data_IF_316830392699
#
_entry.id   IF_316830392699
#
_cell.length_a   1.000
_cell.length_b   1.000
_cell.length_c   1.000
_cell.angle_alpha   90.00
_cell.angle_beta   90.00
_cell.angle_gamma   90.00
#
_symmetry.space_group_name_H-M   'P 1'
#
loop_
_entity.id
_entity.type
_entity.pdbx_description
1 polymer ?
#
# COMPACT_ATOMS: atom_id res chain seq x y z
N UNK A 1 -8.42 -19.00 12.69
CA UNK A 1 -7.52 -17.66 13.49
C UNK A 1 -7.40 -16.73 12.38
N UNK A 2 -7.98 -15.55 12.12
CA UNK A 2 -7.24 -14.65 11.65
C UNK A 2 -6.28 -13.67 12.39
N UNK A 3 -4.87 -13.58 12.11
CA UNK A 3 -3.81 -12.99 12.94
C UNK A 3 -4.64 -11.57 12.69
N UNK A 4 -4.38 -10.84 14.35
CA UNK A 4 -4.51 -9.53 14.18
C UNK A 4 -3.18 -8.72 13.72
N UNK A 5 -3.46 -8.19 12.89
CA UNK A 5 -2.38 -7.22 12.15
C UNK A 5 -2.54 -5.88 12.00
N UNK A 6 -1.33 -4.94 12.42
CA UNK A 6 -1.00 -3.36 11.98
C UNK A 6 -0.55 -3.10 10.74
N UNK A 7 -1.29 -2.77 9.85
CA UNK A 7 -0.09 -2.60 8.92
C UNK A 7 0.24 -0.83 8.60
N UNK A 8 1.39 -0.73 8.21
CA UNK A 8 2.04 0.99 8.28
C UNK A 8 2.47 0.91 6.92
N UNK A 9 2.05 2.07 5.73
CA UNK A 9 2.89 2.67 4.97
C UNK A 9 4.40 3.20 5.33
N UNK A 10 5.21 3.27 4.50
CA UNK A 10 6.30 4.47 4.93
C UNK A 10 7.46 4.68 3.33
N UNK A 11 7.34 6.05 2.93
CA UNK A 11 7.93 6.79 2.19
C UNK A 11 9.66 6.96 2.09
N UNK A 12 9.84 6.57 3.77
CA UNK A 12 11.08 7.26 4.11
C UNK A 12 11.09 8.73 4.73
N UNK A 13 9.65 9.72 4.64
CA UNK A 13 9.63 10.89 4.71
C UNK A 13 9.18 10.79 6.49
N UNK A 14 9.40 12.30 6.99
CA UNK A 14 9.69 12.32 8.54
C UNK A 14 8.04 12.33 9.00
N UNK A 15 6.97 12.57 8.46
CA UNK A 15 5.50 11.84 8.64
C UNK A 15 5.96 10.59 8.80
N UNK A 16 5.96 10.20 8.23
CA UNK A 16 5.94 8.05 7.76
C UNK A 16 6.92 7.82 9.09
N UNK A 17 7.85 8.65 9.69
CA UNK A 17 8.36 7.86 10.55
C UNK A 17 7.47 8.35 11.51
N UNK A 18 7.22 9.21 12.02
CA UNK A 18 5.58 9.44 13.15
C UNK A 18 4.63 8.54 12.68
N UNK A 19 4.01 7.86 11.70
CA UNK A 19 3.19 6.75 11.48
C UNK A 19 3.64 5.57 11.78
N UNK A 20 4.88 5.14 11.72
CA UNK A 20 5.45 4.08 12.26
C UNK A 20 5.62 4.02 14.20
N UNK A 21 5.87 5.17 14.39
CA UNK A 21 6.20 5.31 16.47
C UNK A 21 4.23 4.58 16.36
N UNK A 22 3.25 5.25 15.76
CA UNK A 22 2.39 5.18 16.39
C UNK A 22 1.52 3.73 16.23
N UNK A 23 1.74 2.90 15.05
CA UNK A 23 1.57 1.82 14.35
C UNK A 23 2.22 0.50 15.63
N UNK A 24 3.40 1.09 15.40
CA UNK A 24 3.71 0.07 16.95
C UNK A 24 3.79 -0.20 17.72
N UNK A 25 2.82 1.68 19.00
CA UNK A 25 2.46 1.02 19.79
C UNK A 25 1.12 0.79 19.60
N UNK A 26 0.52 0.53 18.39
CA UNK A 26 -1.25 0.01 18.56
C UNK A 26 -0.79 -1.90 18.10
N UNK A 27 0.23 -2.11 17.62
CA UNK A 27 0.93 -3.18 17.56
C UNK A 27 0.75 -4.06 18.53
N UNK A 28 1.87 -3.24 19.50
CA UNK A 28 1.52 -3.95 20.92
C UNK A 28 0.61 -3.80 21.78
N UNK A 29 -0.40 -2.63 21.73
CA UNK A 29 -1.86 -2.72 22.73
C UNK A 29 -2.18 -3.72 21.97
N UNK A 30 -2.41 -4.31 20.42
CA UNK A 30 -3.49 -5.08 20.52
C UNK A 30 -3.28 -6.65 20.46
N UNK A 31 -1.82 -6.93 20.49
CA UNK A 31 -0.94 -8.35 20.84
C UNK A 31 -0.98 -8.55 18.85
N UNK A 32 -0.84 -7.89 17.98
CA UNK A 32 -0.97 -8.09 16.50
C UNK A 32 0.11 -7.84 16.03
N UNK A 33 0.62 -8.52 14.94
CA UNK A 33 1.85 -8.06 13.47
C UNK A 33 1.82 -7.00 13.47
N UNK A 34 2.88 -6.42 13.29
CA UNK A 34 3.27 -4.64 12.58
C UNK A 34 3.90 -5.43 11.71
N UNK A 35 3.22 -5.52 10.29
CA UNK A 35 4.05 -5.29 9.31
C UNK A 35 4.00 -3.93 8.51
N UNK A 36 4.59 -3.40 8.16
CA UNK A 36 6.42 -1.86 7.43
C UNK A 36 5.88 -2.46 6.17
N UNK A 37 5.73 -1.84 5.86
CA UNK A 37 4.89 -1.29 3.83
C UNK A 37 6.00 -0.12 3.40
N UNK A 38 6.89 -0.59 2.12
CA UNK A 38 7.49 0.56 1.26
C UNK A 38 7.13 0.07 -0.19
N UNK A 39 5.97 1.36 -0.44
CA UNK A 39 5.59 1.29 -1.82
C UNK A 39 7.04 1.70 -3.06
N UNK A 40 6.73 1.15 -3.87
CA UNK A 40 7.80 1.57 -5.20
C UNK A 40 6.82 2.32 -6.61
N UNK A 41 6.91 2.55 -7.00
CA UNK A 41 6.29 3.16 -8.28
C UNK A 41 6.94 2.15 -8.90
N UNK A 42 5.89 1.70 -10.02
CA UNK A 42 5.49 1.10 -11.04
C UNK A 42 6.74 1.53 -11.92
N UNK A 43 7.33 1.50 -12.71
CA UNK A 43 8.80 1.79 -13.69
C UNK A 43 8.08 1.52 -15.26
N UNK A 44 7.11 0.53 -15.20
CA UNK A 44 6.21 0.07 -16.41
C UNK A 44 4.77 0.14 -16.45
N UNK A 45 4.42 1.26 -15.33
CA UNK A 45 3.11 1.74 -15.39
C UNK A 45 2.78 1.65 -17.29
N UNK A 46 2.16 0.75 -17.44
CA UNK A 46 1.56 0.61 -18.92
C UNK A 46 0.03 1.99 -19.24
N UNK A 47 0.41 2.94 -19.79
CA UNK A 47 -0.65 3.48 -20.49
C UNK A 47 -1.97 2.99 -20.26
N UNK A 48 -2.76 3.47 -20.03
CA UNK A 48 -4.30 2.91 -19.95
C UNK A 48 -4.11 1.99 -21.58
N UNK A 49 -4.47 1.17 -21.75
CA UNK A 49 -5.02 -0.08 -22.56
C UNK A 49 -6.15 0.48 -23.55
N UNK A 50 -5.38 1.26 -25.16
CA UNK A 50 -6.51 1.63 -25.49
C UNK A 50 -8.04 0.95 -25.85
N UNK A 51 -8.78 0.93 -25.96
CA UNK A 51 -10.13 0.23 -26.32
C UNK A 51 -9.97 0.50 -27.49
N UNK A 52 -9.78 -0.79 -27.91
CA UNK A 52 -9.95 -0.72 -29.70
C UNK A 52 -11.19 -0.66 -29.94
N UNK A 53 -11.67 0.57 -30.53
CA UNK A 53 -13.15 0.56 -30.76
C UNK A 53 -13.40 -0.54 -32.00
N UNK A 54 -14.86 -1.01 -31.51
CA UNK A 54 -15.16 -1.98 -32.35
C UNK A 54 -16.13 -1.38 -33.59
N UNK A 55 -14.81 -1.55 -34.93
CA UNK A 55 -15.45 -0.68 -35.73
C UNK A 55 -16.52 -1.72 -36.59
N UNK A 56 -17.34 -1.18 -35.95
CA UNK A 56 -19.20 -1.57 -36.86
C UNK A 56 -18.88 -0.78 -38.58
N UNK A 57 -19.00 -2.50 -39.07
CA UNK A 57 -18.39 -1.93 -40.69
C UNK A 57 -20.39 -1.52 -41.22
N UNK A 58 -20.00 -0.73 -41.96
CA UNK A 58 -21.42 -0.45 -42.58
C UNK A 58 -21.54 -1.18 -43.74
#
# INVERSE_FOLDING_TARGET
MTLQQVVVGTDGSLVAVRALDWASDDAVRRGAELRIVYAVPDRDQAGPVPRLGRRTRA
#
